data_IF_584188957092
#
_entry.id   IF_584188957092
#
_cell.length_a   1.000
_cell.length_b   1.000
_cell.length_c   1.000
_cell.angle_alpha   90.00
_cell.angle_beta   90.00
_cell.angle_gamma   90.00
#
_symmetry.space_group_name_H-M   'P 1'
#
loop_
_entity.id
_entity.type
_entity.pdbx_description
1 polymer ?
#
# COMPACT_ATOMS: atom_id res chain seq x y z
N UNK A 1 11.18 -1.63 -10.42
CA UNK A 1 10.22 -2.02 -9.83
C UNK A 1 9.15 -1.14 -10.59
N UNK A 2 8.44 -2.22 -11.12
CA UNK A 2 7.00 -2.19 -11.93
C UNK A 2 6.13 -2.17 -10.28
N UNK A 3 4.91 -1.58 -11.01
CA UNK A 3 3.91 -1.70 -9.74
C UNK A 3 2.52 -2.49 -10.85
N UNK A 4 2.25 -3.55 -10.27
CA UNK A 4 0.98 -4.65 -11.02
C UNK A 4 -0.20 -4.40 -9.94
N UNK A 5 -1.47 -4.62 -10.28
CA UNK A 5 -2.31 -4.04 -9.62
C UNK A 5 -3.05 -5.35 -10.19
N UNK A 6 -3.89 -5.95 -9.52
CA UNK A 6 -4.80 -7.55 -9.63
C UNK A 6 -6.34 -6.90 -10.39
N UNK A 7 -7.05 -7.05 -11.72
CA UNK A 7 -8.20 -6.51 -12.43
C UNK A 7 -9.13 -6.30 -11.08
N UNK A 8 -9.47 -7.12 -9.69
CA UNK A 8 -10.15 -7.29 -8.71
C UNK A 8 -9.85 -5.75 -7.96
N UNK A 9 -9.02 -5.78 -7.95
CA UNK A 9 -8.49 -4.59 -7.45
C UNK A 9 -9.10 -3.35 -8.13
N UNK A 10 -8.24 -3.23 -9.28
CA UNK A 10 -8.74 -1.98 -9.98
C UNK A 10 -10.28 -2.00 -10.20
N UNK A 11 -10.83 -2.92 -10.44
CA UNK A 11 -12.39 -2.78 -10.56
C UNK A 11 -13.08 -2.30 -9.30
N UNK A 12 -12.54 -2.93 -8.19
CA UNK A 12 -13.12 -1.99 -6.85
C UNK A 12 -12.35 -0.75 -6.60
N UNK A 13 -11.46 -0.21 -6.97
CA UNK A 13 -11.18 1.11 -6.87
C UNK A 13 -11.62 1.76 -7.84
N UNK A 14 -12.15 1.40 -9.10
CA UNK A 14 -12.88 2.05 -9.90
C UNK A 14 -14.12 2.47 -9.26
N UNK A 15 -14.90 1.43 -8.65
CA UNK A 15 -16.29 0.75 -8.55
C UNK A 15 -16.44 2.15 -7.13
N UNK A 16 -15.46 1.95 -6.17
CA UNK A 16 -15.47 2.68 -5.15
C UNK A 16 -15.11 4.45 -4.85
N UNK A 17 -14.37 4.76 -6.33
CA UNK A 17 -13.98 5.82 -6.42
C UNK A 17 -12.62 6.19 -5.84
N UNK A 18 -11.74 4.90 -5.53
CA UNK A 18 -10.63 5.22 -4.88
C UNK A 18 -9.12 5.10 -6.04
N UNK A 19 -8.42 6.05 -5.73
CA UNK A 19 -7.16 6.46 -6.93
C UNK A 19 -5.89 6.09 -6.01
N UNK A 20 -5.59 6.13 -4.59
CA UNK A 20 -4.64 5.90 -3.98
C UNK A 20 -4.65 5.24 -3.19
N UNK A 21 -3.61 4.09 -2.85
CA UNK A 21 -3.07 3.02 -2.56
C UNK A 21 -1.76 3.50 -1.37
N UNK A 22 -1.73 3.41 0.27
CA UNK A 22 -0.79 3.25 0.84
C UNK A 22 -0.41 2.89 1.22
N UNK A 23 1.40 2.58 1.32
CA UNK A 23 2.37 1.63 2.15
C UNK A 23 3.31 2.35 3.47
N UNK A 24 2.76 1.87 4.62
CA UNK A 24 3.70 2.08 5.39
C UNK A 24 3.76 0.59 6.28
N UNK A 25 4.97 0.90 6.66
CA UNK A 25 5.54 -0.29 7.73
C UNK A 25 5.40 0.20 9.19
N UNK A 26 4.55 -0.59 10.01
CA UNK A 26 4.35 -0.70 11.20
C UNK A 26 5.04 -1.48 12.44
N UNK A 27 5.35 -0.86 13.49
CA UNK A 27 6.03 -2.01 14.54
C UNK A 27 5.08 -1.31 15.77
N UNK A 28 4.18 -2.83 15.61
CA UNK A 28 3.04 -2.73 17.14
C UNK A 28 3.82 -2.67 18.37
N UNK A 29 3.80 -1.47 18.77
CA UNK A 29 4.33 -1.77 20.28
C UNK A 29 3.35 -2.24 21.31
N UNK A 30 4.11 -3.99 21.73
CA UNK A 30 3.96 -4.75 23.11
C UNK A 30 3.68 -6.05 22.70
N UNK A 31 3.90 -6.40 21.15
CA UNK A 31 3.93 -7.64 21.40
C UNK A 31 5.26 -7.78 21.48
N UNK A 32 5.66 -9.61 21.74
CA UNK A 32 6.92 -10.27 21.91
C UNK A 32 7.91 -10.24 20.85
N UNK A 33 7.56 -10.26 19.60
CA UNK A 33 8.08 -10.31 18.44
C UNK A 33 8.30 -8.87 18.09
N UNK A 34 9.62 -7.87 17.93
CA UNK A 34 9.41 -6.63 16.68
C UNK A 34 9.86 -7.04 15.57
N UNK A 35 8.72 -7.46 15.17
CA UNK A 35 7.60 -7.77 13.38
C UNK A 35 7.23 -6.42 13.13
N UNK A 36 8.47 -5.91 12.43
CA UNK A 36 7.84 -4.68 11.07
C UNK A 36 6.94 -5.24 10.37
N UNK A 37 5.69 -4.80 10.36
CA UNK A 37 4.63 -5.24 9.21
C UNK A 37 4.28 -4.19 8.22
N UNK A 38 3.73 -4.70 6.91
CA UNK A 38 3.28 -3.78 6.22
C UNK A 38 1.80 -3.33 6.40
N UNK A 39 1.41 -2.28 6.81
CA UNK A 39 0.30 -1.36 6.59
C UNK A 39 -0.28 -1.17 4.80
N UNK A 40 -1.21 -1.46 4.53
CA UNK A 40 -1.81 -1.21 3.08
C UNK A 40 -2.85 -0.54 3.13
N UNK A 41 -3.42 0.19 2.48
CA UNK A 41 -4.64 0.61 2.80
C UNK A 41 -4.89 1.93 1.64
N UNK A 42 -6.33 1.94 1.24
CA UNK A 42 -7.29 2.93 0.37
C UNK A 42 -6.89 4.00 0.97
N UNK A 43 -6.76 4.92 -0.26
CA UNK A 43 -6.72 6.38 0.59
C UNK A 43 -7.58 7.42 0.13
N UNK A 44 -8.19 8.16 0.57
CA UNK A 44 -8.98 9.44 0.22
C UNK A 44 -7.90 10.59 -0.78
N UNK A 45 -8.65 10.99 -1.49
CA UNK A 45 -7.79 12.20 -2.28
C UNK A 45 -7.25 13.51 -1.39
N UNK A 46 -8.02 13.73 -0.43
CA UNK A 46 -7.78 14.64 0.49
C UNK A 46 -6.27 14.15 1.74
N UNK A 47 -6.37 12.79 1.81
CA UNK A 47 -5.14 11.75 2.23
C UNK A 47 -3.99 12.39 1.53
N UNK A 48 -4.64 12.23 0.97
CA UNK A 48 -3.30 11.65 -0.38
C UNK A 48 -2.53 13.00 -0.39
N UNK A 49 -3.42 14.22 -0.64
CA UNK A 49 -2.61 15.64 -0.73
C UNK A 49 -1.98 16.10 0.37
N UNK A 50 -2.50 15.68 1.76
CA UNK A 50 -1.95 15.62 2.89
C UNK A 50 -0.30 14.74 2.48
N UNK A 51 -0.48 13.43 2.34
CA UNK A 51 0.55 13.03 2.25
C UNK A 51 2.02 13.35 1.42
N UNK A 52 1.78 13.60 0.26
CA UNK A 52 2.51 14.46 -1.07
C UNK A 52 3.25 15.51 -0.46
N UNK A 53 2.35 16.32 0.43
CA UNK A 53 2.42 17.73 1.15
C UNK A 53 3.65 17.47 1.78
N UNK A 54 3.58 16.15 2.98
CA UNK A 54 4.75 15.84 3.69
C UNK A 54 5.57 15.36 3.51
N UNK A 55 6.04 15.22 1.79
CA UNK A 55 7.22 14.59 0.78
C UNK A 55 6.93 13.14 0.89
N UNK A 56 5.93 12.50 0.82
CA UNK A 56 5.71 10.84 0.67
C UNK A 56 6.40 10.66 -0.56
N UNK A 57 6.82 9.60 -0.77
CA UNK A 57 7.10 8.93 -2.26
C UNK A 57 6.03 8.32 -3.13
N UNK A 58 5.72 8.77 -4.59
CA UNK A 58 4.54 8.79 -5.07
C UNK A 58 5.39 7.83 -6.53
N UNK A 59 4.63 6.62 -6.76
CA UNK A 59 4.58 5.63 -7.76
C UNK A 59 3.53 5.48 -8.58
N UNK A 60 3.37 5.44 -9.82
CA UNK A 60 2.78 5.53 -10.89
C UNK A 60 1.88 3.79 -10.94
N UNK A 61 0.81 3.73 -10.41
CA UNK A 61 -0.17 2.19 -10.89
C UNK A 61 -0.82 2.28 -11.52
N UNK A 62 -1.10 1.11 -12.14
CA UNK A 62 -2.61 0.60 -13.30
C UNK A 62 -3.58 1.72 -12.61
N UNK A 63 -3.88 1.88 -11.86
CA UNK A 63 -5.26 2.81 -10.93
C UNK A 63 -4.58 4.00 -9.97
N UNK A 64 -4.26 5.20 -10.83
CA UNK A 64 -3.65 6.19 -9.93
C UNK A 64 -2.43 5.88 -9.37
N UNK A 65 -2.05 6.24 -8.37
CA UNK A 65 -0.69 5.74 -7.88
C UNK A 65 -0.55 5.37 -6.16
N UNK A 66 0.61 4.57 -6.21
CA UNK A 66 1.09 3.85 -4.95
C UNK A 66 1.59 4.59 -3.98
N UNK A 67 1.29 5.37 -2.81
CA UNK A 67 2.21 6.30 -1.87
C UNK A 67 2.99 5.83 -0.81
N UNK A 68 4.01 5.84 -1.20
CA UNK A 68 5.00 5.17 0.42
C UNK A 68 4.83 6.39 1.40
N UNK A 69 5.07 5.61 2.45
CA UNK A 69 4.76 6.55 3.53
C UNK A 69 5.82 6.25 4.38
N UNK A 70 6.34 5.03 4.50
CA UNK A 70 7.64 4.56 5.26
C UNK A 70 9.16 4.94 4.36
N UNK A 71 10.08 5.32 4.95
CA UNK A 71 11.73 5.19 4.42
C UNK A 71 12.01 3.87 4.99
N UNK A 72 12.87 3.31 4.02
CA UNK A 72 13.99 2.66 4.44
C UNK A 72 12.88 1.03 4.12
N UNK A 73 12.03 0.90 3.07
CA UNK A 73 11.24 -0.17 2.40
C UNK A 73 12.42 -0.99 1.59
N UNK A 74 12.26 -2.02 1.51
CA UNK A 74 12.89 -2.66 0.29
C UNK A 74 11.70 -2.98 -0.90
N UNK A 75 12.44 -3.02 -2.14
CA UNK A 75 11.51 -3.83 -3.23
C UNK A 75 12.09 -4.58 -4.53
N UNK A 76 11.39 -5.41 -4.41
CA UNK A 76 11.87 -6.27 -5.54
C UNK A 76 11.38 -5.96 -6.81
N UNK A 77 11.84 -5.99 -8.03
CA UNK A 77 11.40 -6.15 -9.70
C UNK A 77 10.31 -5.36 -10.18
N UNK A 78 9.48 -6.30 -9.05
CA UNK A 78 8.02 -5.99 -9.60
C UNK A 78 7.63 -6.09 -7.60
N UNK A 79 6.20 -5.32 -7.94
CA UNK A 79 5.52 -5.21 -6.75
C UNK A 79 4.03 -5.07 -7.16
N UNK A 80 3.72 -6.29 -6.57
CA UNK A 80 2.40 -6.66 -6.86
C UNK A 80 1.06 -6.55 -5.99
N UNK A 81 0.18 -5.61 -6.47
CA UNK A 81 -1.28 -5.73 -5.46
C UNK A 81 -2.39 -6.56 -5.23
N UNK A 82 -2.96 -6.46 -4.27
CA UNK A 82 -4.19 -7.64 -5.18
C UNK A 82 -5.42 -7.29 -3.96
N UNK A 83 -6.58 -8.11 -4.33
CA UNK A 83 -7.55 -7.98 -3.40
C UNK A 83 -8.23 -8.62 -2.92
N UNK A 84 -8.30 -8.91 -1.51
CA UNK A 84 -8.55 -9.88 -0.62
C UNK A 84 -10.34 -10.02 0.18
N UNK A 85 -10.96 -10.62 0.26
CA UNK A 85 -12.28 -10.69 0.76
C UNK A 85 -12.18 -11.80 1.93
N UNK A 86 -12.22 -10.93 3.33
CA UNK A 86 -12.93 -11.80 4.28
C UNK A 86 -14.25 -11.15 4.88
N UNK A 87 -14.91 -12.24 5.08
CA UNK A 87 -16.74 -11.94 5.39
C UNK A 87 -16.89 -10.59 5.16
N UNK A 88 -17.17 -10.36 4.09
CA UNK A 88 -17.36 -9.24 3.33
C UNK A 88 -16.72 -7.76 3.15
N UNK A 89 -15.42 -7.79 4.31
CA UNK A 89 -14.09 -6.67 4.34
C UNK A 89 -13.60 -7.23 3.15
N UNK A 90 -12.92 -5.69 2.37
CA UNK A 90 -12.40 -6.10 1.38
C UNK A 90 -10.85 -5.34 1.91
N UNK A 91 -9.95 -6.32 1.50
CA UNK A 91 -8.58 -5.71 1.96
C UNK A 91 -7.70 -5.96 1.01
N UNK A 92 -6.20 -5.28 0.63
CA UNK A 92 -5.31 -5.18 -0.23
C UNK A 92 -4.20 -5.87 0.25
N UNK A 93 -3.80 -7.09 -0.62
CA UNK A 93 -2.35 -7.57 -0.28
C UNK A 93 -1.62 -7.10 -1.30
N UNK A 94 -0.33 -7.60 -0.59
CA UNK A 94 0.81 -7.00 -1.26
C UNK A 94 2.23 -7.76 -1.55
N UNK A 95 2.48 -7.93 -2.22
CA UNK A 95 3.83 -8.56 -2.45
C UNK A 95 5.18 -7.87 -3.14
N UNK A 96 6.11 -8.19 -2.82
CA UNK A 96 7.37 -7.73 -3.61
C UNK A 96 7.57 -6.00 -2.58
N UNK A 97 7.23 -5.68 -1.79
CA UNK A 97 7.79 -4.70 -0.38
C UNK A 97 8.17 -5.43 0.32
N UNK A 98 9.22 -5.46 1.15
CA UNK A 98 9.44 -6.15 2.86
C UNK A 98 9.67 -4.36 3.37
N UNK A 99 9.85 -4.22 5.00
CA UNK A 99 10.35 -3.31 5.92
C UNK A 99 11.83 -4.05 6.05
N UNK A 100 13.01 -3.27 5.81
CA UNK A 100 14.40 -3.98 6.21
C UNK A 100 13.93 -4.00 7.60
N UNK A 101 14.66 -5.19 7.39
CA UNK A 101 15.19 -6.09 9.36
C UNK A 101 15.72 -5.73 9.35
N UNK A 102 16.34 -5.22 10.43
CA UNK A 102 18.06 -4.92 10.85
C UNK A 102 18.49 -6.43 11.55
#
# INVERSE_FOLDING_TARGET
>A
MEVVYSEALIAYMKKKGYSFISVESISPKGCCADSTELLVTFVSDKAAEQYKAKGCRTIKAPQGELLILSKGLEYGEEVSLGLRSFLGLKDITVDGIAAWKL
#
